data_IF_140646061797
#
_entry.id   IF_140646061797
#
_cell.length_a   1.000
_cell.length_b   1.000
_cell.length_c   1.000
_cell.angle_alpha   90.00
_cell.angle_beta   90.00
_cell.angle_gamma   90.00
#
_symmetry.space_group_name_H-M   'P 1'
#
loop_
_entity.id
_entity.type
_entity.pdbx_description
1 polymer ?
#
# COMPACT_ATOMS: atom_id res chain seq x y z
N UNK A 1 -19.26 -6.30 4.81
CA UNK A 1 -17.92 -7.16 4.81
C UNK A 1 -17.00 -5.63 4.27
N UNK A 2 -15.73 -5.58 4.91
CA UNK A 2 -14.51 -4.80 4.63
C UNK A 2 -14.27 -5.55 3.23
N UNK A 3 -14.39 -6.34 2.40
CA UNK A 3 -13.98 -6.71 1.10
C UNK A 3 -12.95 -5.75 0.46
N UNK A 4 -12.12 -5.01 0.42
CA UNK A 4 -10.98 -4.32 -0.29
C UNK A 4 -9.85 -5.08 -0.47
N UNK A 5 -9.71 -4.82 -2.01
CA UNK A 5 -8.49 -6.01 -2.82
C UNK A 5 -7.72 -4.85 -3.59
N UNK A 6 -6.54 -4.96 -3.66
CA UNK A 6 -5.59 -4.22 -4.76
C UNK A 6 -4.72 -5.10 -5.16
N UNK A 7 -5.21 -5.16 -6.21
CA UNK A 7 -4.33 -5.98 -7.14
C UNK A 7 -3.43 -5.51 -8.10
N UNK A 8 -2.15 -5.96 -8.67
CA UNK A 8 -0.61 -5.25 -9.41
C UNK A 8 -0.43 -6.14 -10.00
N UNK A 9 -0.43 -5.74 -11.70
CA UNK A 9 0.12 -6.90 -12.98
C UNK A 9 1.05 -5.96 -13.29
N UNK A 10 2.36 -6.43 -13.07
CA UNK A 10 3.42 -5.81 -13.81
C UNK A 10 4.18 -6.88 -14.93
N UNK A 11 5.51 -6.27 -15.83
CA UNK A 11 6.21 -7.19 -16.14
C UNK A 11 7.18 -8.43 -15.72
N UNK A 12 7.41 -7.67 -14.26
CA UNK A 12 8.31 -8.77 -13.81
C UNK A 12 7.34 -9.70 -12.51
N UNK A 13 5.46 -9.63 -12.70
CA UNK A 13 4.84 -10.65 -12.10
C UNK A 13 3.73 -9.34 -11.57
N UNK A 14 3.27 -10.05 -10.51
CA UNK A 14 2.05 -9.70 -9.86
C UNK A 14 1.69 -9.58 -8.75
N UNK A 15 0.85 -9.15 -7.93
CA UNK A 15 0.58 -9.08 -6.55
C UNK A 15 -0.55 -9.05 -5.93
N UNK A 16 -1.43 -9.64 -5.24
CA UNK A 16 -2.59 -9.32 -5.00
C UNK A 16 -2.58 -9.20 -2.88
N UNK A 17 -3.39 -8.44 -2.60
CA UNK A 17 -3.67 -7.52 -1.46
C UNK A 17 -5.13 -7.52 -0.92
N UNK A 18 -5.58 -8.39 0.14
CA UNK A 18 -7.18 -8.22 0.47
C UNK A 18 -6.65 -7.57 2.08
N UNK A 19 -7.77 -6.57 2.31
CA UNK A 19 -8.02 -6.25 3.42
C UNK A 19 -8.41 -7.22 4.72
N UNK A 20 -9.46 -8.09 4.66
CA UNK A 20 -9.72 -9.16 4.94
C UNK A 20 -8.89 -10.29 5.74
N UNK A 21 -8.14 -10.28 4.62
CA UNK A 21 -6.53 -10.55 5.10
C UNK A 21 -5.28 -9.95 5.50
N UNK A 22 -5.41 -9.14 6.24
CA UNK A 22 -4.60 -7.72 6.36
C UNK A 22 -2.91 -8.37 6.67
N UNK A 23 -2.76 -9.65 6.85
CA UNK A 23 -1.24 -10.02 7.21
C UNK A 23 -0.77 -10.54 5.72
N UNK A 24 -1.07 -10.98 4.96
CA UNK A 24 -1.04 -11.84 3.75
C UNK A 24 -0.77 -11.19 2.85
N UNK A 25 0.23 -11.11 1.72
CA UNK A 25 0.27 -10.93 0.04
C UNK A 25 0.76 -11.68 -0.64
N UNK A 26 0.18 -12.13 -1.40
CA UNK A 26 0.17 -13.26 -2.61
C UNK A 26 0.81 -12.76 -3.98
N UNK A 27 2.13 -13.25 -4.34
CA UNK A 27 3.01 -12.84 -5.27
C UNK A 27 3.01 -13.90 -6.15
N UNK A 28 2.93 -13.07 -6.98
CA UNK A 28 3.18 -14.75 -8.48
C UNK A 28 4.61 -13.80 -9.47
N UNK A 29 5.43 -14.30 -9.01
CA UNK A 29 6.47 -13.86 -9.93
C UNK A 29 7.06 -14.56 -11.57
N UNK A 30 7.22 -13.72 -12.35
CA UNK A 30 7.73 -14.09 -13.67
C UNK A 30 8.85 -14.71 -13.64
N UNK A 31 9.07 -15.96 -13.77
CA UNK A 31 10.11 -16.81 -13.81
C UNK A 31 11.05 -16.56 -15.57
N UNK A 32 11.95 -16.88 -15.29
CA UNK A 32 12.89 -16.95 -17.02
C UNK A 32 12.40 -17.77 -17.90
N UNK A 33 11.84 -17.41 -18.93
CA UNK A 33 10.77 -17.96 -20.05
C UNK A 33 9.92 -17.74 -20.09
N UNK A 34 9.53 -16.80 -19.01
CA UNK A 34 7.88 -15.90 -19.13
C UNK A 34 6.73 -17.51 -18.24
N UNK A 35 7.68 -18.19 -17.43
CA UNK A 35 6.99 -18.96 -16.86
C UNK A 35 6.15 -18.69 -15.64
N UNK A 36 5.47 -19.24 -14.86
CA UNK A 36 5.23 -18.93 -13.44
C UNK A 36 4.52 -20.13 -12.87
N UNK A 37 4.86 -20.01 -11.30
CA UNK A 37 4.20 -21.02 -10.87
C UNK A 37 2.35 -21.26 -10.12
N UNK A 38 2.10 -19.89 -10.23
CA UNK A 38 1.02 -18.98 -9.48
C UNK A 38 1.57 -18.23 -8.40
N UNK A 39 0.53 -18.27 -7.44
CA UNK A 39 0.32 -16.87 -6.51
C UNK A 39 1.50 -17.82 -5.51
N UNK A 40 1.65 -16.95 -4.32
CA UNK A 40 3.10 -17.98 -3.49
C UNK A 40 2.69 -16.73 -2.43
N UNK A 41 1.90 -17.24 -0.90
CA UNK A 41 1.21 -16.41 -0.13
C UNK A 41 2.79 -16.14 0.88
N UNK A 42 2.89 -14.90 0.92
CA UNK A 42 3.68 -14.42 1.78
C UNK A 42 3.23 -13.92 3.47
N UNK A 43 3.52 -14.21 4.25
CA UNK A 43 2.63 -13.60 5.53
C UNK A 43 3.49 -12.74 6.30
N UNK A 44 2.97 -11.33 6.31
CA UNK A 44 3.82 -10.47 7.08
C UNK A 44 4.36 -11.31 8.75
N UNK A 45 5.43 -9.99 8.79
CA UNK A 45 6.03 -10.51 10.39
C UNK A 45 6.99 -9.29 10.52
N UNK A 46 7.82 -10.33 11.90
CA UNK A 46 9.18 -9.17 12.15
C UNK A 46 10.27 -8.64 10.65
N UNK A 47 10.36 -9.26 10.09
CA UNK A 47 11.20 -9.20 8.86
C UNK A 47 10.86 -7.61 7.92
N UNK A 48 9.70 -7.44 8.53
CA UNK A 48 8.93 -6.11 7.52
C UNK A 48 8.76 -4.66 8.39
N UNK A 49 10.00 -3.94 8.20
CA UNK A 49 10.00 -2.55 8.95
C UNK A 49 9.25 -2.05 10.67
N UNK A 50 8.14 -1.58 10.52
CA UNK A 50 7.17 -1.75 11.71
C UNK A 50 6.59 -2.87 12.49
N UNK A 51 6.51 -3.94 11.80
CA UNK A 51 5.84 -4.92 12.00
C UNK A 51 7.11 -5.58 13.33
N UNK A 52 7.97 -5.35 13.42
CA UNK A 52 8.72 -5.52 14.46
C UNK A 52 8.89 -5.58 15.61
N UNK A 53 7.98 -3.99 15.73
CA UNK A 53 7.63 -2.90 17.42
C UNK A 53 6.58 -3.87 17.86
N UNK A 54 5.31 -4.24 17.17
CA UNK A 54 4.02 -4.79 17.63
C UNK A 54 4.54 -6.40 17.75
N UNK A 55 4.75 -6.98 17.18
CA UNK A 55 4.81 -8.50 16.52
C UNK A 55 6.45 -9.20 16.50
N UNK A 56 6.52 -9.64 17.94
CA UNK A 56 7.81 -10.66 18.37
C UNK A 56 8.45 -11.78 17.44
N UNK A 57 6.81 -12.65 16.89
CA UNK A 57 7.14 -13.96 16.36
C UNK A 57 6.70 -13.75 15.26
N UNK A 58 6.74 -14.54 14.38
CA UNK A 58 6.49 -14.92 12.83
C UNK A 58 5.13 -15.73 13.06
N UNK A 59 4.06 -15.50 12.38
CA UNK A 59 3.21 -15.92 12.80
C UNK A 59 1.80 -15.00 13.61
N UNK A 60 2.61 -13.83 14.46
CA UNK A 60 1.59 -13.02 14.97
C UNK A 60 1.02 -12.21 13.86
N UNK A 61 -0.06 -11.30 14.11
CA UNK A 61 -1.19 -11.40 13.34
C UNK A 61 -1.61 -9.88 13.74
N UNK A 62 -0.99 -8.76 13.20
CA UNK A 62 -1.49 -7.14 13.41
C UNK A 62 -3.10 -7.16 12.93
N UNK A 63 -3.59 -6.25 13.21
CA UNK A 63 -5.13 -5.84 13.57
C UNK A 63 -5.09 -4.30 12.96
N UNK A 64 -6.73 -3.96 12.68
CA UNK A 64 -6.91 -2.23 12.00
C UNK A 64 -5.94 -1.36 13.23
N UNK A 65 -6.59 -1.79 14.23
CA UNK A 65 -5.76 -0.46 15.34
C UNK A 65 -4.59 -0.33 15.55
N UNK A 66 -3.71 -1.55 15.34
CA UNK A 66 -2.16 -1.22 15.08
C UNK A 66 -1.55 -0.76 14.27
N UNK A 67 -2.24 -1.10 13.01
CA UNK A 67 -1.91 -0.27 11.59
C UNK A 67 -2.01 1.86 12.19
N UNK A 68 -3.33 1.74 12.82
CA UNK A 68 -3.56 2.86 13.65
C UNK A 68 -2.66 3.70 13.98
N UNK A 69 -1.74 2.51 15.07
CA UNK A 69 -0.73 3.40 16.20
C UNK A 69 0.01 3.47 15.10
N UNK A 70 0.48 2.76 13.91
CA UNK A 70 1.65 3.13 13.02
C UNK A 70 1.46 4.15 12.22
N UNK A 71 0.93 4.49 11.79
CA UNK A 71 0.19 5.42 11.37
C UNK A 71 0.65 6.94 11.78
N UNK A 72 0.32 6.78 13.68
CA UNK A 72 0.23 8.13 14.37
C UNK A 72 1.99 8.31 14.62
N UNK A 73 2.24 7.26 15.07
CA UNK A 73 3.85 7.15 15.22
C UNK A 73 4.58 7.35 14.31
N UNK A 74 4.30 7.19 13.14
CA UNK A 74 4.96 7.89 11.67
C UNK A 74 4.92 9.31 11.56
N UNK A 75 3.60 9.82 11.87
CA UNK A 75 3.47 10.91 11.91
C UNK A 75 4.37 11.78 13.01
N UNK A 76 4.61 11.24 14.19
CA UNK A 76 4.73 11.86 15.33
C UNK A 76 6.59 11.75 14.97
N UNK A 77 6.84 11.10 14.37
CA UNK A 77 8.57 10.83 13.95
C UNK A 77 8.22 12.16 12.78
N UNK A 78 7.72 12.13 11.98
CA UNK A 78 7.95 13.11 11.05
C UNK A 78 7.89 14.54 11.67
N UNK A 79 7.18 15.14 12.55
CA UNK A 79 7.33 15.90 13.57
C UNK A 79 9.09 16.53 14.03
N UNK A 80 9.26 15.17 15.00
CA UNK A 80 10.43 15.10 15.25
C UNK A 80 11.37 15.40 15.10
N UNK A 81 11.72 14.77 13.85
CA UNK A 81 12.77 14.45 12.54
C UNK A 81 12.60 15.80 12.13
N UNK A 82 11.75 16.43 11.53
CA UNK A 82 11.39 17.36 10.27
C UNK A 82 11.49 16.90 8.96
N UNK A 83 11.46 15.32 8.55
CA UNK A 83 11.51 14.65 7.24
C UNK A 83 10.01 14.23 7.55
N UNK A 84 10.36 13.98 6.35
CA UNK A 84 8.23 13.29 5.59
C UNK A 84 8.47 11.58 5.85
N UNK A 85 8.07 10.84 6.81
CA UNK A 85 7.75 9.53 6.38
C UNK A 85 6.76 9.46 5.31
N UNK A 86 6.18 8.11 5.07
CA UNK A 86 5.40 8.24 4.01
C UNK A 86 4.15 7.19 5.04
N UNK A 87 2.77 7.17 4.78
CA UNK A 87 1.98 7.98 3.84
C UNK A 87 2.34 9.55 4.26
N UNK A 88 2.08 10.62 3.82
CA UNK A 88 2.29 11.79 3.82
C UNK A 88 0.94 12.97 3.49
N UNK A 89 0.64 14.19 3.60
CA UNK A 89 -0.27 14.50 3.37
C UNK A 89 -0.19 15.09 1.79
N UNK A 90 1.09 14.72 0.78
CA UNK A 90 1.38 15.10 -0.14
C UNK A 90 0.43 13.33 -1.07
N UNK A 91 0.74 12.78 -0.36
CA UNK A 91 0.58 11.13 -0.74
C UNK A 91 -1.15 11.24 -0.88
N UNK A 92 -1.75 11.72 -0.04
CA UNK A 92 -3.23 12.03 0.65
C UNK A 92 -3.73 12.89 -0.46
N UNK A 93 -3.00 13.97 -0.75
CA UNK A 93 -3.61 14.87 -1.68
C UNK A 93 -3.79 14.25 -3.15
N UNK A 94 -2.86 13.39 -3.59
CA UNK A 94 -2.49 12.59 -4.95
C UNK A 94 -4.01 11.95 -4.83
N UNK A 95 -4.40 11.23 -3.87
CA UNK A 95 -5.55 10.25 -3.28
C UNK A 95 -6.62 11.11 -3.81
N UNK A 96 -7.11 11.90 -3.59
CA UNK A 96 -8.11 13.00 -3.62
C UNK A 96 -7.88 13.69 -4.60
N UNK A 97 -6.93 13.94 -5.67
CA UNK A 97 -7.11 14.09 -6.79
C UNK A 97 -7.51 13.37 -8.06
N UNK A 98 -7.03 12.11 -7.69
CA UNK A 98 -7.90 10.86 -8.40
C UNK A 98 -9.59 10.93 -8.08
N UNK A 99 -10.25 11.11 -6.87
CA UNK A 99 -11.12 11.09 -6.20
C UNK A 99 -11.91 12.40 -7.11
N UNK A 100 -11.67 12.91 -6.98
CA UNK A 100 -12.26 14.31 -8.01
C UNK A 100 -12.41 14.12 -9.14
N UNK A 101 -11.30 13.33 -10.13
CA UNK A 101 -11.17 12.93 -11.06
C UNK A 101 -12.17 11.64 -11.71
N UNK A 102 -12.21 11.01 -10.61
CA UNK A 102 -13.31 9.71 -10.54
C UNK A 102 -14.67 10.73 -10.82
N UNK A 103 -15.11 11.06 -10.14
CA UNK A 103 -16.46 12.36 -9.68
C UNK A 103 -17.02 13.14 -10.89
N UNK A 104 -15.77 13.30 -11.32
CA UNK A 104 -16.17 14.31 -12.67
C UNK A 104 -16.46 13.71 -14.10
N UNK A 105 -15.91 12.48 -14.33
CA UNK A 105 -15.78 11.71 -15.32
C UNK A 105 -17.23 10.67 -14.86
N UNK A 106 -17.75 10.55 -13.34
CA UNK A 106 -18.74 9.94 -13.65
C UNK A 106 -19.74 10.87 -13.96
N UNK A 107 -19.87 12.03 -13.75
CA UNK A 107 -20.82 13.17 -14.23
C UNK A 107 -21.06 13.11 -15.64
N UNK A 108 -19.86 13.25 -16.08
CA UNK A 108 -20.19 13.64 -17.55
C UNK A 108 -19.56 12.72 -18.85
N UNK A 109 -19.04 11.40 -18.13
CA UNK A 109 -18.48 10.54 -18.76
C UNK A 109 -17.33 10.52 -19.79
N UNK A 110 -16.13 11.45 -19.37
CA UNK A 110 -15.14 11.56 -19.94
C UNK A 110 -14.01 11.20 -19.34
N UNK A 111 -12.78 11.38 -20.17
CA UNK A 111 -11.46 11.02 -19.72
C UNK A 111 -10.99 12.48 -18.82
N UNK A 112 -10.81 12.20 -17.56
CA UNK A 112 -10.49 13.70 -16.92
C UNK A 112 -9.19 13.51 -16.32
N UNK A 113 -8.08 14.74 -16.73
CA UNK A 113 -6.94 14.93 -16.44
C UNK A 113 -6.01 14.89 -14.79
N UNK A 114 -5.17 13.80 -14.25
CA UNK A 114 -5.03 13.56 -12.71
C UNK A 114 -4.02 14.65 -12.49
N UNK A 115 -4.47 15.77 -11.94
CA UNK A 115 -2.75 16.95 -11.66
C UNK A 115 -1.91 15.92 -11.27
N UNK A 116 -0.96 16.01 -11.33
CA UNK A 116 0.30 15.64 -10.22
C UNK A 116 0.70 16.64 -9.27
N UNK A 117 0.71 15.97 -8.21
CA UNK A 117 1.25 16.52 -6.67
C UNK A 117 2.77 16.32 -6.28
N UNK A 118 2.82 17.42 -6.19
CA UNK A 118 4.88 17.64 -5.99
C UNK A 118 4.91 17.23 -4.21
N UNK A 119 6.20 16.45 -4.20
CA UNK A 119 6.29 16.06 -2.45
C UNK A 119 5.98 14.75 -1.95
N UNK A 120 5.05 13.87 -3.36
CA UNK A 120 4.64 12.69 -2.61
C UNK A 120 6.03 11.85 -2.25
N UNK A 121 5.77 10.95 -1.44
CA UNK A 121 6.52 9.83 -1.08
C UNK A 121 7.12 8.82 -2.69
N UNK A 122 8.13 8.84 -3.12
CA UNK A 122 8.57 8.42 -4.02
C UNK A 122 9.11 6.80 -3.47
N UNK A 123 8.53 5.57 -3.76
CA UNK A 123 9.50 4.60 -2.88
C UNK A 123 10.28 4.32 -4.37
N UNK A 124 11.82 4.32 -4.19
CA UNK A 124 12.89 3.53 -4.80
C UNK A 124 12.60 2.11 -5.13
N UNK A 125 12.39 1.46 -6.05
CA UNK A 125 12.44 0.04 -6.31
C UNK A 125 14.14 -0.49 -6.56
#
# INVERSE_FOLDING_TARGET
RAEYVVEVYGTKGSARWNFERLNELEICPVLDGGASHGYTRAMAGPQWGQWQRFQPAIGTSMGFDDMKAIEAAQFIESIITGEQVAPSAADAWCAAEVDEAVVASAADGQWHEVPRVEGRTTFDA
#
